data_IF_296460986561
#
_entry.id   IF_296460986561
#
_cell.length_a   1.000
_cell.length_b   1.000
_cell.length_c   1.000
_cell.angle_alpha   90.00
_cell.angle_beta   90.00
_cell.angle_gamma   90.00
#
_symmetry.space_group_name_H-M   'P 1'
#
loop_
_entity.id
_entity.type
_entity.pdbx_description
1 polymer ?
#
# COMPACT_ATOMS: atom_id res chain seq x y z
N UNK A 1 -44.26 -37.66 -25.05
CA UNK A 1 -44.50 -35.95 -25.35
C UNK A 1 -43.29 -35.68 -23.74
N UNK A 2 -42.14 -35.22 -23.92
CA UNK A 2 -41.26 -34.55 -22.66
C UNK A 2 -41.90 -33.56 -22.14
N UNK A 3 -41.35 -33.71 -20.88
CA UNK A 3 -42.57 -33.02 -19.89
C UNK A 3 -42.01 -31.23 -19.77
N UNK A 4 -42.62 -30.67 -20.18
CA UNK A 4 -42.42 -29.00 -19.82
C UNK A 4 -41.88 -28.32 -19.17
N UNK A 5 -41.97 -29.69 -17.47
CA UNK A 5 -40.68 -29.07 -16.37
C UNK A 5 -39.70 -29.15 -16.51
N UNK A 6 -38.53 -30.17 -17.42
CA UNK A 6 -37.39 -30.87 -17.59
C UNK A 6 -37.15 -29.64 -18.54
N UNK A 7 -37.85 -28.38 -19.77
CA UNK A 7 -37.49 -27.63 -20.28
C UNK A 7 -37.00 -26.44 -19.26
N UNK A 8 -37.87 -26.19 -18.66
CA UNK A 8 -37.44 -24.92 -17.58
C UNK A 8 -36.57 -24.88 -16.59
N UNK A 9 -36.18 -26.32 -16.19
CA UNK A 9 -35.11 -26.59 -15.59
C UNK A 9 -33.38 -26.81 -16.26
N UNK A 10 -33.81 -26.94 -18.01
CA UNK A 10 -32.53 -26.85 -19.00
C UNK A 10 -32.37 -25.63 -19.00
N UNK A 11 -33.09 -24.66 -19.23
CA UNK A 11 -32.99 -23.15 -19.10
C UNK A 11 -32.22 -22.33 -18.42
N UNK A 12 -32.56 -23.46 -16.41
CA UNK A 12 -31.86 -22.13 -15.48
C UNK A 12 -30.51 -23.27 -15.55
N UNK A 13 -30.03 -23.77 -15.85
CA UNK A 13 -29.15 -24.51 -15.93
C UNK A 13 -27.60 -24.16 -17.33
N UNK A 14 -28.23 -23.58 -18.19
CA UNK A 14 -27.72 -22.90 -19.40
C UNK A 14 -27.61 -21.25 -19.08
N UNK A 15 -28.09 -20.62 -17.97
CA UNK A 15 -27.62 -19.41 -17.74
C UNK A 15 -26.99 -19.17 -16.34
N UNK A 16 -26.68 -20.12 -15.59
CA UNK A 16 -25.68 -20.70 -14.53
C UNK A 16 -23.99 -20.41 -15.52
N UNK A 17 -23.91 -20.63 -16.72
CA UNK A 17 -22.41 -21.30 -17.11
C UNK A 17 -22.23 -20.12 -18.32
N UNK A 18 -23.32 -18.80 -18.46
CA UNK A 18 -22.68 -17.84 -19.37
C UNK A 18 -21.48 -17.36 -19.01
N UNK A 19 -20.38 -17.70 -19.63
CA UNK A 19 -18.80 -17.01 -19.12
C UNK A 19 -19.63 -15.64 -19.25
N UNK A 20 -19.16 -14.41 -18.29
CA UNK A 20 -19.35 -13.06 -17.79
C UNK A 20 -17.76 -12.78 -18.75
N UNK A 21 -18.50 -12.03 -19.50
CA UNK A 21 -16.82 -11.51 -20.62
C UNK A 21 -16.22 -10.49 -20.04
N UNK A 22 -14.89 -11.35 -19.64
CA UNK A 22 -14.02 -10.53 -19.42
C UNK A 22 -13.40 -9.93 -20.58
N UNK A 23 -14.51 -8.71 -20.35
CA UNK A 23 -14.04 -7.58 -20.78
C UNK A 23 -12.69 -6.84 -20.62
N UNK A 24 -11.45 -7.27 -21.60
CA UNK A 24 -10.32 -6.35 -21.20
C UNK A 24 -10.51 -5.10 -22.19
N UNK A 25 -10.62 -4.40 -21.58
CA UNK A 25 -10.61 -3.03 -21.95
C UNK A 25 -9.21 -2.48 -21.99
N UNK A 26 -8.37 -2.59 -23.50
CA UNK A 26 -6.97 -2.31 -23.07
C UNK A 26 -7.51 -0.84 -23.23
N UNK A 27 -7.02 0.44 -22.10
CA UNK A 27 -6.84 0.93 -22.20
C UNK A 27 -6.01 2.17 -23.16
N UNK A 28 -6.56 2.99 -23.97
CA UNK A 28 -5.66 3.51 -24.63
C UNK A 28 -4.44 4.52 -23.53
N UNK A 29 -3.21 4.80 -24.72
CA UNK A 29 -2.38 4.92 -24.37
C UNK A 29 -2.62 6.73 -23.37
N UNK A 30 -3.55 7.33 -24.13
CA UNK A 30 -4.41 8.87 -23.58
C UNK A 30 -5.19 8.75 -22.42
N UNK A 31 -5.58 7.80 -22.15
CA UNK A 31 -6.83 7.16 -20.71
C UNK A 31 -5.43 7.06 -19.79
N UNK A 32 -4.72 6.17 -20.14
CA UNK A 32 -3.33 5.60 -18.95
C UNK A 32 -2.93 6.88 -18.65
N UNK A 33 -2.72 7.71 -19.51
CA UNK A 33 -1.63 9.09 -19.13
C UNK A 33 -3.01 9.93 -18.21
N UNK A 34 -3.65 10.17 -18.56
CA UNK A 34 -5.36 10.97 -17.68
C UNK A 34 -5.09 10.46 -16.42
N UNK A 35 -5.11 8.91 -16.21
CA UNK A 35 -5.33 8.40 -14.62
C UNK A 35 -4.09 8.59 -14.46
N UNK A 36 -2.94 8.52 -14.52
CA UNK A 36 -1.88 8.86 -14.21
C UNK A 36 -1.78 9.99 -13.72
N UNK A 37 -2.12 11.03 -14.35
CA UNK A 37 -1.83 12.46 -14.02
C UNK A 37 -2.79 12.84 -12.84
N UNK A 38 -4.17 12.00 -13.02
CA UNK A 38 -5.19 12.01 -11.88
C UNK A 38 -4.48 12.24 -10.85
N UNK A 39 -3.83 10.56 -10.54
CA UNK A 39 -3.18 10.37 -9.37
C UNK A 39 -1.91 11.09 -8.86
N UNK A 40 -1.28 11.61 -9.92
CA UNK A 40 -0.36 12.52 -9.89
C UNK A 40 -0.39 13.68 -8.88
N UNK A 41 -1.55 14.27 -9.38
CA UNK A 41 -2.24 15.63 -9.11
C UNK A 41 -2.48 15.46 -7.60
N UNK A 42 -3.75 14.38 -7.16
CA UNK A 42 -3.87 13.65 -6.22
C UNK A 42 -3.32 13.70 -4.59
N UNK A 43 -1.90 13.08 -5.41
CA UNK A 43 -0.38 12.80 -4.65
C UNK A 43 -0.26 14.01 -4.15
N UNK A 44 -0.09 15.44 -5.31
CA UNK A 44 0.58 16.62 -5.18
C UNK A 44 -0.02 17.42 -4.09
N UNK A 45 -1.70 17.28 -3.28
CA UNK A 45 -2.74 17.82 -2.54
C UNK A 45 -1.77 18.54 -1.77
N UNK A 46 -2.09 19.73 -1.20
CA UNK A 46 -0.79 20.61 -0.20
C UNK A 46 -1.68 19.19 1.19
N UNK A 47 -2.65 18.94 1.59
CA UNK A 47 -3.06 18.27 2.34
C UNK A 47 -2.28 16.97 2.62
N UNK A 48 -1.95 16.16 1.04
CA UNK A 48 -1.39 14.87 1.61
C UNK A 48 -0.16 15.02 1.24
N UNK A 49 0.45 16.07 0.67
CA UNK A 49 1.74 16.15 0.65
C UNK A 49 2.49 16.85 2.26
N UNK A 50 1.58 17.34 2.81
CA UNK A 50 1.67 18.23 4.19
C UNK A 50 2.11 16.63 5.24
N UNK A 51 0.68 15.87 5.02
CA UNK A 51 0.76 14.41 5.62
C UNK A 51 2.07 14.17 5.71
N UNK A 52 2.16 13.05 4.06
CA UNK A 52 3.51 12.38 3.77
C UNK A 52 4.78 12.96 4.23
N UNK A 53 5.30 14.64 4.23
CA UNK A 53 6.12 15.23 5.11
C UNK A 53 6.11 14.75 6.35
N UNK A 54 5.46 14.98 7.11
CA UNK A 54 5.45 15.24 8.18
C UNK A 54 5.18 13.54 9.04
N UNK A 55 4.90 12.40 8.48
CA UNK A 55 5.19 11.10 8.69
C UNK A 55 6.55 11.11 8.57
N UNK A 56 7.49 11.73 7.29
CA UNK A 56 8.71 11.18 7.31
C UNK A 56 9.27 12.19 8.21
N UNK A 57 8.91 13.20 8.15
CA UNK A 57 9.81 13.99 9.45
C UNK A 57 9.97 13.16 10.65
N UNK A 58 8.89 12.51 11.04
CA UNK A 58 8.61 11.92 12.61
C UNK A 58 9.28 10.54 12.49
N UNK A 59 9.39 9.96 11.25
CA UNK A 59 9.93 8.60 11.26
C UNK A 59 11.81 9.52 11.71
N UNK A 60 12.12 10.45 10.73
CA UNK A 60 13.66 10.86 10.36
C UNK A 60 14.03 11.15 12.25
N UNK A 61 13.49 12.18 12.32
CA UNK A 61 13.72 12.05 14.07
C UNK A 61 13.90 11.10 15.06
N UNK A 62 13.35 10.00 14.43
CA UNK A 62 13.60 8.86 15.43
C UNK A 62 14.27 7.58 14.92
N UNK A 63 15.25 7.67 14.49
CA UNK A 63 15.61 6.55 13.78
C UNK A 63 16.16 4.89 14.53
N UNK A 64 15.22 4.32 13.97
CA UNK A 64 15.55 2.70 14.49
C UNK A 64 16.13 1.64 13.82
N UNK A 65 17.21 1.00 13.78
CA UNK A 65 17.92 0.31 13.40
C UNK A 65 17.37 -0.83 13.05
N UNK A 66 17.95 -1.96 12.26
CA UNK A 66 17.48 -3.58 11.51
C UNK A 66 16.99 -4.37 12.73
N UNK A 67 15.68 -4.91 12.88
CA UNK A 67 15.04 -5.43 13.87
C UNK A 67 14.68 -4.62 15.28
N UNK A 68 14.81 -3.36 15.39
CA UNK A 68 14.68 -2.45 16.55
C UNK A 68 13.30 -1.52 16.21
N UNK A 69 13.01 -1.52 14.82
CA UNK A 69 12.16 -0.71 14.71
C UNK A 69 10.50 -0.40 15.22
N UNK A 70 10.30 -0.66 16.46
CA UNK A 70 9.22 -0.74 17.07
C UNK A 70 8.22 0.24 17.09
N UNK A 71 9.08 1.96 16.94
CA UNK A 71 8.03 3.23 17.18
C UNK A 71 7.45 3.45 15.63
N UNK A 72 8.62 3.20 14.89
CA UNK A 72 8.33 2.98 13.30
C UNK A 72 7.35 2.07 12.84
N UNK A 73 7.38 1.35 13.16
CA UNK A 73 6.31 -0.24 12.87
C UNK A 73 4.84 0.33 13.41
N UNK A 74 5.06 0.90 14.66
CA UNK A 74 3.64 1.16 15.53
C UNK A 74 3.08 2.37 14.61
N UNK A 75 4.11 3.76 14.34
CA UNK A 75 2.92 4.52 13.58
C UNK A 75 2.53 4.29 12.01
N UNK A 76 3.23 2.94 11.48
CA UNK A 76 2.34 2.52 10.58
C UNK A 76 1.17 1.89 10.57
N UNK A 77 1.01 0.98 11.78
CA UNK A 77 -0.08 0.28 12.03
C UNK A 77 -1.44 1.50 12.20
N UNK A 78 -0.79 2.90 13.30
CA UNK A 78 -1.94 3.57 13.09
C UNK A 78 -1.89 4.36 11.90
N UNK A 79 -1.30 4.62 11.12
CA UNK A 79 -1.62 5.39 9.99
C UNK A 79 -2.39 4.34 8.73
N UNK A 80 -1.97 2.82 9.00
CA UNK A 80 -3.16 1.96 8.71
C UNK A 80 -4.67 2.02 9.02
N UNK A 81 -4.80 1.63 9.97
CA UNK A 81 -5.63 1.98 11.04
C UNK A 81 -6.66 3.19 10.99
N UNK A 82 -6.07 3.83 10.65
CA UNK A 82 -7.16 5.32 10.02
C UNK A 82 -7.58 5.40 9.23
N UNK A 83 -6.79 4.47 7.69
CA UNK A 83 -7.01 4.11 6.76
C UNK A 83 -8.28 3.33 6.91
N UNK A 84 -8.30 2.59 7.89
CA UNK A 84 -9.11 1.04 7.35
C UNK A 84 -8.68 0.45 6.55
N UNK A 85 -7.39 0.42 6.65
CA UNK A 85 -6.39 -1.15 6.05
C UNK A 85 -6.03 -2.18 6.52
N UNK A 86 -6.42 -3.34 6.65
CA UNK A 86 -6.63 -4.36 7.35
C UNK A 86 -4.94 -4.96 7.18
N UNK A 87 -3.96 -5.01 8.11
CA UNK A 87 -2.52 -5.81 8.11
C UNK A 87 -2.21 -6.89 9.04
N UNK A 88 -1.39 -7.43 8.83
CA UNK A 88 -0.72 -8.68 9.65
C UNK A 88 0.33 -8.01 10.47
N UNK A 89 0.49 -8.40 12.03
CA UNK A 89 1.95 -7.55 12.37
C UNK A 89 1.86 -8.93 13.52
N UNK A 90 3.21 -9.39 14.07
CA UNK A 90 4.27 -8.54 13.26
C UNK A 90 4.72 -9.71 12.29
N UNK A 91 5.30 -9.22 11.57
CA UNK A 91 5.70 -10.01 10.39
C UNK A 91 7.56 -9.96 10.49
N UNK A 92 8.04 -10.55 11.05
CA UNK A 92 10.07 -11.01 10.94
C UNK A 92 10.09 -9.80 12.32
N UNK A 93 9.82 -9.75 13.42
CA UNK A 93 9.84 -8.84 14.30
C UNK A 93 8.90 -7.66 14.75
N UNK A 94 9.46 -6.52 13.56
CA UNK A 94 8.68 -5.21 13.31
C UNK A 94 7.96 -5.16 11.86
N UNK A 95 7.96 -5.77 10.96
CA UNK A 95 7.46 -5.91 9.69
C UNK A 95 5.56 -5.86 9.92
N UNK A 96 5.43 -5.24 9.04
CA UNK A 96 3.78 -4.62 8.50
C UNK A 96 3.49 -5.30 7.67
N UNK A 97 2.22 -5.91 6.71
CA UNK A 97 2.03 -6.36 5.65
C UNK A 97 0.32 -5.83 5.97
N UNK A 98 0.21 -4.54 4.78
CA UNK A 98 -1.33 -4.60 4.84
C UNK A 98 -1.85 -4.87 3.58
N UNK A 99 -3.28 -5.16 3.64
CA UNK A 99 -4.06 -5.24 2.30
C UNK A 99 -4.88 -4.28 1.68
N UNK A 100 -5.18 -3.87 0.32
CA UNK A 100 -6.10 -3.63 -0.05
C UNK A 100 -6.55 -4.33 -1.18
N UNK A 101 -8.20 -4.34 -1.84
CA UNK A 101 -8.71 -5.41 -2.54
C UNK A 101 -9.56 -6.12 -2.24
N UNK A 102 -9.98 -6.62 -3.08
CA UNK A 102 -11.20 -7.79 -2.70
C UNK A 102 -10.54 -9.65 -2.65
N UNK A 103 -9.09 -9.51 -2.48
CA UNK A 103 -8.74 -10.68 -1.89
C UNK A 103 -8.72 -12.28 -3.07
N UNK A 104 -8.61 -11.56 -4.31
CA UNK A 104 -8.30 -12.87 -5.84
C UNK A 104 -6.75 -12.19 -6.37
N UNK A 105 -6.51 -13.35 -6.82
CA UNK A 105 -5.75 -12.47 -8.00
C UNK A 105 -6.22 -11.77 -8.79
N UNK A 106 -5.35 -10.91 -9.76
CA UNK A 106 -4.01 -10.75 -9.40
C UNK A 106 -3.28 -9.99 -8.03
N UNK A 107 -2.44 -10.58 -7.62
CA UNK A 107 -1.21 -10.22 -6.58
C UNK A 107 -0.42 -9.21 -6.92
N UNK A 108 -0.07 -8.34 -6.54
CA UNK A 108 0.85 -7.22 -6.68
C UNK A 108 1.21 -7.05 -5.21
N UNK A 109 2.35 -7.04 -5.22
CA UNK A 109 3.26 -6.14 -3.63
C UNK A 109 4.07 -4.85 -3.90
N UNK A 110 3.82 -3.87 -2.89
CA UNK A 110 4.79 -2.66 -2.75
C UNK A 110 5.49 -2.61 -1.62
N UNK A 111 6.66 -2.44 -1.91
CA UNK A 111 7.42 -2.45 -0.66
C UNK A 111 8.17 -1.20 -0.21
N UNK A 112 8.63 -1.02 1.20
CA UNK A 112 9.28 -0.19 1.93
C UNK A 112 9.97 -0.60 2.81
N UNK A 113 11.45 -0.32 2.83
CA UNK A 113 12.46 -0.61 3.56
C UNK A 113 12.10 0.75 5.04
N UNK A 114 12.24 0.17 6.23
CA UNK A 114 12.33 0.87 7.27
C UNK A 114 13.12 1.32 8.06
N UNK A 115 14.47 0.81 8.24
CA UNK A 115 15.57 0.76 9.14
C UNK A 115 16.31 1.84 9.40
N UNK A 116 17.17 2.35 9.47
CA UNK A 116 17.82 3.29 9.64
C UNK A 116 19.41 2.82 9.67
N UNK A 117 20.58 3.62 9.75
CA UNK A 117 22.07 2.83 10.08
C UNK A 117 22.34 3.95 10.96
N UNK A 118 23.46 3.24 11.86
CA UNK A 118 24.46 3.05 12.89
C UNK A 118 25.51 4.38 12.75
N UNK A 119 24.97 5.75 12.20
CA UNK A 119 25.60 6.74 11.75
C UNK A 119 25.07 8.14 12.00
N UNK A 120 26.37 8.80 12.93
CA UNK A 120 25.70 10.26 13.19
C UNK A 120 25.38 10.86 12.38
N UNK A 121 24.40 11.48 12.19
CA UNK A 121 23.44 12.64 11.53
C UNK A 121 24.21 14.49 11.91
N UNK A 122 24.85 14.48 11.00
CA UNK A 122 26.13 16.00 10.87
C UNK A 122 25.15 17.24 9.87
N UNK A 123 24.06 16.75 9.70
CA UNK A 123 23.22 18.10 9.09
C UNK A 123 22.34 18.56 10.17
N UNK A 124 22.62 19.62 10.06
CA UNK A 124 21.85 20.91 11.15
C UNK A 124 20.44 21.32 10.22
N UNK A 125 19.43 20.73 10.92
CA UNK A 125 17.82 21.27 10.09
C UNK A 125 17.08 20.94 11.38
N UNK A 126 16.02 21.66 11.20
CA UNK A 126 15.19 21.29 12.14
C UNK A 126 14.74 20.02 13.07
N UNK A 127 14.70 18.60 11.54
CA UNK A 127 13.90 17.51 11.90
C UNK A 127 15.25 16.15 12.30
N UNK A 128 16.41 16.99 12.27
CA UNK A 128 17.53 16.11 12.79
C UNK A 128 16.81 14.99 13.21
N UNK A 129 17.68 14.06 13.19
CA UNK A 129 17.58 12.52 14.26
C UNK A 129 18.19 12.98 15.72
N UNK A 130 17.05 12.44 16.54
CA UNK A 130 17.00 12.87 17.95
C UNK A 130 17.69 11.71 18.76
N UNK A 131 18.47 11.04 17.92
CA UNK A 131 18.86 9.96 18.45
C UNK A 131 20.70 9.86 18.08
N UNK A 132 21.41 9.83 19.42
CA UNK A 132 22.91 10.10 18.66
C UNK A 132 23.47 9.04 18.32
N UNK A 133 23.57 8.80 17.12
CA UNK A 133 24.71 7.59 16.33
C UNK A 133 23.63 6.81 15.44
N UNK A 134 22.18 7.57 15.55
CA UNK A 134 21.51 6.58 14.12
C UNK A 134 21.05 7.72 13.41
N UNK A 135 20.17 7.62 12.47
CA UNK A 135 20.12 8.18 10.96
C UNK A 135 19.58 7.55 9.78
N UNK A 136 18.65 7.95 9.35
CA UNK A 136 17.98 7.13 7.88
C UNK A 136 19.22 8.03 6.91
N UNK A 137 20.36 7.82 7.02
CA UNK A 137 20.70 7.99 5.74
C UNK A 137 20.63 7.20 4.15
N UNK A 138 20.03 6.31 3.78
CA UNK A 138 19.28 5.66 2.81
C UNK A 138 18.29 6.15 2.67
N UNK A 139 17.56 7.23 3.45
CA UNK A 139 15.87 7.60 3.05
C UNK A 139 15.18 6.39 2.85
N UNK A 140 15.11 5.41 4.25
CA UNK A 140 14.24 4.44 4.25
C UNK A 140 12.57 5.21 5.14
N UNK A 141 13.10 6.28 5.79
CA UNK A 141 11.81 7.09 6.49
C UNK A 141 10.88 7.91 5.14
N UNK A 142 11.54 7.97 3.90
CA UNK A 142 10.73 8.72 2.64
C UNK A 142 10.46 7.10 1.95
N UNK A 143 10.69 6.22 1.90
CA UNK A 143 10.28 5.03 1.31
C UNK A 143 9.31 4.65 2.39
N UNK A 144 8.88 4.67 3.28
CA UNK A 144 7.76 4.38 3.89
C UNK A 144 6.76 5.37 4.07
N UNK A 145 7.39 6.69 4.09
CA UNK A 145 5.90 8.03 3.70
C UNK A 145 5.63 7.94 2.35
N UNK A 146 6.42 7.16 1.24
CA UNK A 146 5.54 7.31 -0.03
C UNK A 146 4.50 6.10 0.04
N UNK A 147 5.29 5.21 0.61
CA UNK A 147 4.47 3.89 0.69
C UNK A 147 2.89 3.52 1.58
N UNK A 148 3.08 4.97 2.47
CA UNK A 148 1.42 5.17 3.15
C UNK A 148 1.36 6.11 2.14
N UNK A 149 1.66 6.92 1.73
CA UNK A 149 0.80 7.71 0.42
C UNK A 149 -0.18 7.11 -0.62
N UNK A 150 0.72 5.98 -0.69
CA UNK A 150 0.36 4.94 -2.04
C UNK A 150 -0.61 4.38 -1.29
N UNK A 151 -0.64 4.02 -0.05
CA UNK A 151 -1.81 3.21 0.37
C UNK A 151 -3.16 3.97 0.74
N UNK A 152 -2.66 5.14 1.41
CA UNK A 152 -3.78 6.16 1.27
C UNK A 152 -5.11 6.15 -0.14
N UNK A 153 -3.66 6.68 -1.49
CA UNK A 153 -4.54 6.74 -2.59
C UNK A 153 -5.50 5.45 -2.95
N UNK A 154 -5.02 4.31 -2.94
CA UNK A 154 -5.08 3.00 -3.42
C UNK A 154 -6.44 2.65 -2.40
N UNK A 155 -6.49 3.22 -1.37
CA UNK A 155 -7.66 2.64 -0.56
C UNK A 155 -8.65 4.05 -0.54
N UNK A 156 -8.33 4.81 -1.09
CA UNK A 156 -9.62 5.99 -1.57
C UNK A 156 -10.05 5.65 -2.74
N UNK A 157 -9.54 5.07 -3.73
CA UNK A 157 -9.77 4.30 -4.99
C UNK A 157 -10.45 2.91 -5.10
N UNK A 158 -10.30 1.88 -3.90
CA UNK A 158 -10.57 0.86 -4.02
C UNK A 158 -11.14 0.41 -5.12
N UNK A 159 -12.38 1.10 -4.91
CA UNK A 159 -13.41 0.56 -5.62
C UNK A 159 -13.33 0.78 -7.27
N UNK A 160 -12.31 1.18 -7.48
CA UNK A 160 -12.08 1.27 -9.53
C UNK A 160 -10.62 0.17 -9.28
N UNK A 161 -10.52 -0.50 -8.30
CA UNK A 161 -9.36 -1.50 -8.47
C UNK A 161 -10.22 -2.80 -9.15
N UNK A 162 -9.86 -3.55 -10.42
CA UNK A 162 -9.99 -4.45 -10.30
C UNK A 162 -10.88 -5.69 -9.72
N UNK A 163 -12.17 -6.22 -10.21
CA UNK A 163 -13.15 -6.74 -9.39
C UNK A 163 -12.57 -8.26 -8.11
N UNK A 164 -11.37 -8.34 -8.91
CA UNK A 164 -10.39 -9.58 -8.43
C UNK A 164 -9.22 -8.96 -7.83
N UNK A 165 -8.51 -8.32 -7.50
CA UNK A 165 -7.18 -7.85 -6.95
C UNK A 165 -6.69 -7.95 -5.37
N UNK A 166 -5.80 -8.02 -5.77
CA UNK A 166 -5.15 -7.69 -3.87
C UNK A 166 -3.85 -7.36 -4.01
N UNK A 167 -3.75 -6.27 -3.74
CA UNK A 167 -2.42 -5.46 -3.40
C UNK A 167 -1.91 -5.58 -2.13
N UNK A 168 -0.52 -5.70 -1.58
CA UNK A 168 0.29 -5.82 -0.36
C UNK A 168 1.14 -5.01 0.00
N UNK A 169 1.29 -4.34 0.69
CA UNK A 169 2.20 -2.99 1.32
C UNK A 169 2.86 -3.70 2.24
N UNK A 170 3.65 -4.37 1.45
CA UNK A 170 5.07 -4.50 3.00
C UNK A 170 5.83 -3.98 3.01
N UNK A 171 5.93 -3.23 4.61
CA UNK A 171 7.11 -2.34 5.16
C UNK A 171 7.87 -3.59 6.26
N UNK A 172 8.94 -3.37 5.76
CA UNK A 172 10.11 -3.99 6.45
C UNK A 172 11.42 -3.66 6.92
N UNK A 173 12.12 -4.49 7.40
CA UNK A 173 13.62 -4.30 7.49
C UNK A 173 14.26 -4.76 6.45
N UNK A 174 15.07 -3.97 5.63
CA UNK A 174 16.24 -3.99 5.09
C UNK A 174 16.53 -5.45 4.87
N UNK A 175 17.34 -5.93 6.18
CA UNK A 175 17.90 -7.24 6.38
C UNK A 175 17.01 -8.63 6.24
N UNK A 176 15.81 -8.41 5.78
CA UNK A 176 15.00 -9.45 5.43
C UNK A 176 15.16 -10.04 3.69
N UNK A 177 15.59 -9.12 3.04
CA UNK A 177 16.00 -8.98 1.81
C UNK A 177 16.97 -10.11 1.13
#
# INVERSE_FOLDING_TARGET
MMNFSKWVSMIFILNLFSPIPISSNSLSPNELREISMNFLNYAKTPNLVEWMVGVRRRIHENPELGFEEFETSKLIRAELDKMGIPYKHPVAVTGVLGYIGTGGPPFVALRADMDALPIQESVEWEHKSKVPGKMHACGHDAHVSMLLGAAKILQDHKEDLPVRNMIFLHFCCLSLS
#
